data_IF_310206031274
#
_entry.id   IF_310206031274
#
_cell.length_a   1.000
_cell.length_b   1.000
_cell.length_c   1.000
_cell.angle_alpha   90.00
_cell.angle_beta   90.00
_cell.angle_gamma   90.00
#
_symmetry.space_group_name_H-M   'P 1'
#
loop_
_entity.id
_entity.type
_entity.pdbx_description
1 polymer ?
#
# COMPACT_ATOMS: atom_id res chain seq x y z
N UNK A 1 24.35 -4.59 -23.44
CA UNK A 1 23.71 -5.30 -22.50
C UNK A 1 23.86 -3.94 -21.37
N UNK A 2 22.75 -3.48 -21.65
CA UNK A 2 22.65 -2.20 -19.88
C UNK A 2 22.47 -2.98 -18.68
N UNK A 3 23.63 -2.45 -17.95
CA UNK A 3 23.24 -3.03 -16.47
C UNK A 3 22.63 -1.97 -15.72
N UNK A 4 21.50 -2.17 -15.35
CA UNK A 4 20.30 -1.29 -14.74
C UNK A 4 21.16 -1.35 -13.46
N UNK A 5 21.60 -0.37 -12.62
CA UNK A 5 22.27 0.23 -11.27
C UNK A 5 21.17 0.48 -10.64
N UNK A 6 20.72 -0.61 -9.73
CA UNK A 6 19.79 -0.59 -8.35
C UNK A 6 20.85 -0.40 -7.47
N UNK A 7 20.32 1.78 -7.27
CA UNK A 7 20.61 2.66 -6.23
C UNK A 7 19.90 2.59 -4.79
N UNK A 8 20.36 1.87 -4.07
CA UNK A 8 19.18 1.43 -2.61
C UNK A 8 20.09 2.77 -1.63
N UNK A 9 18.61 3.73 -1.89
CA UNK A 9 19.28 4.78 -1.05
C UNK A 9 19.27 4.09 0.17
N UNK A 10 20.13 4.42 1.09
CA UNK A 10 19.88 4.22 2.83
C UNK A 10 19.95 5.47 3.20
N UNK A 11 18.94 5.90 4.11
CA UNK A 11 18.55 7.09 4.82
C UNK A 11 19.55 7.24 5.95
N UNK A 12 20.70 8.45 5.92
CA UNK A 12 21.46 8.49 6.71
C UNK A 12 20.89 10.00 7.65
N UNK A 13 20.35 9.63 8.62
CA UNK A 13 20.10 10.57 9.84
C UNK A 13 20.72 11.08 10.49
N UNK A 14 22.03 12.00 10.62
CA UNK A 14 22.99 12.77 11.66
C UNK A 14 21.98 13.66 12.55
N UNK A 15 21.42 12.96 14.06
CA UNK A 15 21.06 13.53 14.65
C UNK A 15 22.29 13.75 15.86
N UNK A 16 22.82 14.43 16.15
CA UNK A 16 23.56 15.12 17.68
C UNK A 16 22.53 15.36 18.67
N UNK A 17 22.00 15.20 19.95
CA UNK A 17 21.27 15.67 20.67
C UNK A 17 21.15 14.32 22.07
N UNK A 18 21.48 14.55 22.90
CA UNK A 18 21.99 13.98 24.07
C UNK A 18 20.71 13.42 24.47
N UNK A 19 19.83 12.82 24.22
CA UNK A 19 18.79 11.79 24.70
C UNK A 19 18.26 10.86 23.79
N UNK A 20 18.47 9.75 24.42
CA UNK A 20 18.27 8.54 23.14
C UNK A 20 17.78 9.03 22.04
N UNK A 21 17.96 9.42 20.89
CA UNK A 21 17.31 8.95 19.69
C UNK A 21 16.78 7.72 19.22
N UNK A 22 15.75 7.35 19.90
CA UNK A 22 15.23 5.98 18.66
C UNK A 22 15.19 6.40 17.29
N UNK A 23 16.32 5.26 16.91
CA UNK A 23 15.81 5.14 15.37
C UNK A 23 14.70 5.32 14.93
N UNK A 24 14.59 5.78 14.07
CA UNK A 24 13.07 5.42 13.71
C UNK A 24 12.72 4.09 12.97
N UNK A 25 11.96 3.59 13.63
CA UNK A 25 11.81 2.04 13.55
C UNK A 25 11.61 1.65 11.87
N UNK A 26 12.36 0.99 11.85
CA UNK A 26 12.96 0.09 10.19
C UNK A 26 10.96 0.04 9.97
N UNK A 27 10.58 0.51 8.96
CA UNK A 27 9.51 0.37 8.09
C UNK A 27 9.60 -1.40 7.71
N UNK A 28 8.13 -1.76 7.97
CA UNK A 28 7.93 -3.49 7.66
C UNK A 28 7.46 -3.41 6.05
N UNK A 29 7.94 -2.62 5.20
CA UNK A 29 7.71 -3.10 3.74
C UNK A 29 8.78 -2.00 3.11
N UNK A 30 8.95 -2.57 1.88
CA UNK A 30 9.84 -1.30 0.63
C UNK A 30 8.70 -0.92 -0.10
N UNK A 31 9.24 0.51 -0.69
CA UNK A 31 8.19 0.62 -1.87
C UNK A 31 9.37 1.11 -3.21
N UNK A 32 8.66 0.32 -4.01
CA UNK A 32 9.33 0.96 -5.54
C UNK A 32 8.61 2.10 -6.63
N UNK A 33 8.75 2.57 -6.96
CA UNK A 33 8.03 2.87 -8.19
C UNK A 33 8.55 2.40 -9.67
N UNK A 34 7.26 2.39 -10.21
CA UNK A 34 7.96 2.12 -11.79
C UNK A 34 6.43 2.21 -12.97
N UNK A 35 6.95 3.75 -13.63
CA UNK A 35 6.01 3.49 -14.90
C UNK A 35 4.56 3.87 -14.28
N UNK A 36 3.75 4.42 -13.66
CA UNK A 36 2.34 4.74 -13.32
C UNK A 36 2.02 3.37 -11.95
N UNK A 37 2.84 2.86 -11.13
CA UNK A 37 2.56 2.10 -10.45
C UNK A 37 3.44 2.40 -8.52
N UNK A 38 3.14 2.12 -8.28
CA UNK A 38 3.52 1.99 -6.62
C UNK A 38 3.32 0.34 -6.20
N UNK A 39 4.72 -0.19 -5.89
CA UNK A 39 5.00 -1.76 -6.14
C UNK A 39 5.07 -1.30 -4.12
N UNK A 40 4.83 -2.48 -3.67
CA UNK A 40 5.01 -2.59 -1.98
C UNK A 40 5.36 -3.81 -2.17
N UNK A 41 6.60 -4.11 -1.33
CA UNK A 41 6.78 -5.18 -0.80
C UNK A 41 7.13 -5.30 0.53
N UNK A 42 6.13 -6.87 1.11
CA UNK A 42 6.24 -6.59 2.51
C UNK A 42 7.47 -7.34 2.93
N UNK A 43 8.04 -6.45 3.96
CA UNK A 43 9.35 -7.57 4.60
C UNK A 43 9.13 -8.27 5.97
N UNK A 44 7.57 -8.18 6.69
CA UNK A 44 7.33 -8.89 7.48
C UNK A 44 6.02 -9.88 7.01
N UNK A 45 6.03 -11.09 8.04
CA UNK A 45 4.82 -11.54 7.79
C UNK A 45 3.05 -10.89 8.77
N UNK A 46 2.40 -11.05 8.10
CA UNK A 46 0.84 -10.36 8.40
C UNK A 46 0.65 -8.62 8.10
N UNK A 47 1.14 -8.36 6.83
CA UNK A 47 1.30 -6.60 6.48
C UNK A 47 -0.14 -6.26 6.50
N UNK A 48 -1.00 -5.44 6.64
CA UNK A 48 -2.31 -5.02 5.82
C UNK A 48 -1.85 -3.52 5.64
N UNK A 49 -2.44 -3.16 4.70
CA UNK A 49 -2.67 -2.04 3.73
C UNK A 49 -4.04 -1.29 4.60
N UNK A 50 -3.99 -0.44 5.11
CA UNK A 50 -5.36 0.19 5.54
C UNK A 50 -5.21 1.66 4.67
N UNK A 51 -4.09 1.74 4.43
CA UNK A 51 -3.91 3.45 3.63
C UNK A 51 -2.86 3.63 2.16
N UNK A 52 -3.18 4.15 1.64
CA UNK A 52 -2.46 5.03 0.43
C UNK A 52 -2.74 6.26 0.02
N UNK A 53 -1.68 6.83 0.05
CA UNK A 53 -1.88 8.17 -0.31
C UNK A 53 -0.72 8.72 -1.12
N UNK A 54 -1.16 8.60 -2.64
CA UNK A 54 -0.03 8.94 -3.18
C UNK A 54 -0.23 10.67 -3.66
N UNK A 55 0.96 11.62 -4.12
CA UNK A 55 1.28 12.80 -4.07
C UNK A 55 0.46 13.76 -3.35
N UNK A 56 0.16 12.91 -2.05
CA UNK A 56 -1.14 14.37 -1.40
C UNK A 56 -2.72 14.10 -1.25
N UNK A 57 -2.99 12.71 -2.44
CA UNK A 57 -3.93 12.62 -2.89
C UNK A 57 -4.46 13.18 -4.41
N UNK A 58 -3.16 14.05 -4.46
CA UNK A 58 -3.85 14.25 -6.49
C UNK A 58 -3.30 13.56 -7.17
N UNK A 59 -2.56 12.40 -6.96
CA UNK A 59 -2.38 11.26 -7.48
C UNK A 59 -3.45 9.77 -7.07
N UNK A 60 -4.30 9.73 -8.22
CA UNK A 60 -5.37 8.64 -7.75
C UNK A 60 -5.11 7.62 -8.17
N UNK A 61 -4.74 6.18 -6.75
CA UNK A 61 -4.66 4.80 -6.62
C UNK A 61 -5.65 4.05 -6.44
N UNK A 62 -4.99 2.72 -7.29
CA UNK A 62 -6.13 2.07 -7.58
C UNK A 62 -5.54 0.49 -7.59
N UNK A 63 -6.08 -0.47 -6.83
CA UNK A 63 -5.91 -2.01 -6.53
C UNK A 63 -6.94 -2.52 -6.35
N UNK A 64 -6.59 -4.34 -6.35
CA UNK A 64 -7.49 -4.70 -6.19
C UNK A 64 -6.99 -6.29 -5.74
N UNK A 65 -7.98 -7.15 -5.18
CA UNK A 65 -7.77 -8.46 -4.60
C UNK A 65 -9.10 -9.10 -4.59
N UNK A 66 -8.81 -10.56 -5.07
CA UNK A 66 -9.61 -11.05 -4.79
C UNK A 66 -10.45 -11.59 -3.32
N UNK A 67 -11.03 -11.97 -2.96
CA UNK A 67 -11.13 -12.72 -1.65
C UNK A 67 -10.46 -14.46 -1.68
N UNK A 68 -10.63 -14.76 -0.72
CA UNK A 68 -9.74 -15.90 -0.37
C UNK A 68 -10.63 -17.30 -1.42
N UNK A 69 -11.86 -17.08 -0.75
CA UNK A 69 -13.09 -18.09 -1.48
C UNK A 69 -13.34 -18.01 -2.77
N UNK A 70 -12.56 -16.86 -3.42
CA UNK A 70 -12.75 -16.23 -4.92
C UNK A 70 -14.23 -15.84 -5.28
N UNK A 71 -15.37 -15.67 -4.36
CA UNK A 71 -16.39 -15.13 -4.49
C UNK A 71 -16.65 -13.80 -4.60
N UNK A 72 -15.63 -12.94 -4.48
CA UNK A 72 -15.85 -11.40 -4.31
C UNK A 72 -14.24 -11.08 -5.32
N UNK A 73 -14.26 -9.96 -5.55
CA UNK A 73 -13.36 -9.05 -5.94
C UNK A 73 -13.22 -7.38 -5.42
N UNK A 74 -12.39 -7.30 -4.88
CA UNK A 74 -12.38 -6.10 -4.28
C UNK A 74 -11.74 -5.22 -4.75
N UNK A 75 -12.62 -3.89 -4.97
CA UNK A 75 -11.37 -2.97 -6.05
C UNK A 75 -11.38 -1.75 -4.94
N UNK A 76 -10.38 -1.20 -4.74
CA UNK A 76 -9.69 -0.28 -3.65
C UNK A 76 -9.46 0.84 -4.09
N UNK A 77 -10.06 1.98 -3.67
CA UNK A 77 -10.27 3.40 -4.61
C UNK A 77 -9.50 4.50 -3.16
N UNK A 78 -8.06 4.81 -3.61
CA UNK A 78 -7.53 6.02 -3.11
C UNK A 78 -7.58 6.82 -3.35
N UNK A 79 -7.71 8.57 -3.43
CA UNK A 79 -8.08 9.57 -4.01
C UNK A 79 -8.23 10.86 -2.85
N UNK A 80 -8.31 12.04 -3.16
CA UNK A 80 -8.34 13.21 -1.93
C UNK A 80 -9.64 13.19 -1.19
N UNK A 81 -10.36 12.72 -2.11
CA UNK A 81 -11.85 13.09 -1.99
C UNK A 81 -12.56 11.56 -1.66
N UNK A 82 -11.80 10.46 -1.78
CA UNK A 82 -12.25 9.20 -1.86
C UNK A 82 -11.65 7.82 -1.67
N UNK A 83 -11.80 7.68 -0.28
CA UNK A 83 -10.84 6.52 0.48
C UNK A 83 -11.75 5.06 0.62
N UNK A 84 -12.00 4.04 -0.45
CA UNK A 84 -13.21 3.37 -0.31
C UNK A 84 -12.53 1.88 -0.93
N UNK A 85 -13.47 0.37 -0.84
CA UNK A 85 -13.85 -0.39 -1.66
C UNK A 85 -15.14 -0.94 -1.57
N UNK A 86 -14.74 -0.88 -2.92
CA UNK A 86 -15.74 -1.05 -3.91
C UNK A 86 -16.12 -3.22 -3.67
N UNK A 87 -17.15 -3.58 -3.32
CA UNK A 87 -16.96 -5.17 -3.43
C UNK A 87 -17.84 -5.69 -4.95
N UNK A 88 -17.01 -6.35 -5.63
CA UNK A 88 -18.05 -6.94 -6.47
C UNK A 88 -18.01 -8.45 -6.39
N UNK A 89 -19.34 -9.18 -7.02
CA UNK A 89 -19.69 -10.12 -7.09
C UNK A 89 -18.83 -10.92 -8.42
N UNK A 90 -17.82 -11.78 -8.45
CA UNK A 90 -17.04 -12.29 -9.12
C UNK A 90 -17.76 -13.52 -10.01
N UNK A 91 -19.01 -13.80 -9.84
CA UNK A 91 -19.54 -14.59 -10.86
C UNK A 91 -20.50 -13.49 -11.57
N UNK A 92 -20.83 -12.68 -10.87
CA UNK A 92 -21.85 -11.43 -12.17
C UNK A 92 -21.41 -10.38 -12.09
N UNK A 93 -20.26 -10.12 -11.90
CA UNK A 93 -19.70 -8.90 -12.54
C UNK A 93 -20.19 -7.73 -11.98
N UNK A 94 -21.16 -8.21 -10.79
CA UNK A 94 -21.86 -6.66 -10.13
C UNK A 94 -21.45 -5.86 -8.96
N UNK A 95 -21.22 -4.89 -8.51
CA UNK A 95 -20.85 -3.88 -7.66
C UNK A 95 -22.05 -4.31 -6.62
N UNK A 96 -21.56 -4.73 -5.06
CA UNK A 96 -22.70 -5.10 -4.62
C UNK A 96 -22.84 -3.90 -3.13
N UNK A 97 -21.49 -3.34 -3.18
CA UNK A 97 -21.56 -2.77 -1.95
C UNK A 97 -20.35 -1.96 -2.26
N UNK A 98 -20.08 -0.19 -1.38
CA UNK A 98 -19.10 0.38 -1.40
C UNK A 98 -18.95 0.64 -0.36
N UNK A 99 -17.94 0.26 1.01
CA UNK A 99 -17.11 0.24 2.10
C UNK A 99 -16.12 1.53 2.30
N UNK A 100 -16.03 1.97 2.89
CA UNK A 100 -15.21 3.24 4.22
C UNK A 100 -13.99 1.46 4.16
N UNK A 101 -12.66 1.84 4.14
CA UNK A 101 -11.82 0.80 4.73
C UNK A 101 -12.13 0.17 5.78
N UNK A 102 -12.30 0.82 6.83
CA UNK A 102 -12.04 0.33 8.26
C UNK A 102 -13.33 -1.20 8.17
N UNK A 103 -14.73 -0.44 7.92
CA UNK A 103 -15.32 -1.12 7.60
C UNK A 103 -15.41 -1.99 6.85
N UNK A 104 -14.74 -1.96 5.82
CA UNK A 104 -14.31 -3.46 5.06
C UNK A 104 -13.67 -4.47 5.58
N UNK A 105 -12.51 -4.14 6.22
CA UNK A 105 -11.76 -4.81 7.27
C UNK A 105 -12.65 -5.67 8.51
N UNK A 106 -13.49 -4.80 9.02
CA UNK A 106 -14.01 -5.20 9.75
C UNK A 106 -15.20 -6.49 9.07
N UNK A 107 -15.35 -6.22 8.06
CA UNK A 107 -16.60 -7.23 7.43
C UNK A 107 -16.44 -8.05 6.80
N UNK A 108 -14.94 -7.92 5.89
CA UNK A 108 -14.25 -8.95 5.01
C UNK A 108 -12.63 -8.99 5.47
N UNK A 109 -12.07 -8.57 6.41
CA UNK A 109 -10.96 -9.08 6.29
C UNK A 109 -9.95 -9.69 8.07
N UNK A 110 -11.26 -10.77 8.20
CA UNK A 110 -10.96 -11.65 9.22
C UNK A 110 -10.35 -12.66 9.08
N UNK A 111 -10.16 -13.19 7.73
CA UNK A 111 -9.90 -14.45 7.11
C UNK A 111 -8.27 -14.09 6.81
N UNK A 112 -7.58 -13.29 6.78
CA UNK A 112 -5.66 -12.84 6.26
C UNK A 112 -6.30 -12.73 4.97
N UNK A 113 -7.38 -13.14 3.93
CA UNK A 113 -6.96 -13.03 2.68
C UNK A 113 -6.23 -11.98 2.19
N UNK A 114 -6.45 -10.61 3.22
CA UNK A 114 -5.74 -9.29 2.38
C UNK A 114 -4.37 -9.24 3.29
N UNK A 115 -3.69 -9.69 3.47
CA UNK A 115 -2.60 -10.05 4.97
C UNK A 115 -1.63 -10.37 3.43
N UNK A 116 -0.27 -9.18 3.13
CA UNK A 116 0.80 -9.53 2.69
C UNK A 116 1.96 -10.23 3.65
N UNK A 117 2.25 -11.60 3.34
CA UNK A 117 3.61 -12.19 4.13
C UNK A 117 4.37 -11.30 3.67
N UNK A 118 5.99 -11.95 4.26
CA UNK A 118 6.89 -11.84 3.58
C UNK A 118 7.64 -12.18 2.29
N UNK A 119 7.86 -10.96 1.87
CA UNK A 119 8.65 -10.88 0.14
C UNK A 119 6.86 -10.94 -1.02
N UNK A 120 5.72 -11.15 -0.45
CA UNK A 120 5.02 -10.70 -1.20
C UNK A 120 4.62 -9.67 -1.90
N UNK A 121 4.35 -9.26 -2.42
CA UNK A 121 4.21 -7.61 -3.49
C UNK A 121 2.56 -7.71 -4.10
N UNK A 122 2.53 -6.15 -3.29
CA UNK A 122 1.55 -5.43 -3.94
C UNK A 122 1.32 -4.20 -4.94
N UNK A 123 1.02 -4.66 -6.68
CA UNK A 123 0.99 -3.46 -7.30
C UNK A 123 -0.14 -2.41 -7.20
N UNK A 124 0.11 -1.36 -7.15
CA UNK A 124 -0.82 -0.70 -7.23
C UNK A 124 -0.76 0.64 -8.36
N UNK A 125 -2.15 0.60 -9.38
CA UNK A 125 -1.93 1.69 -10.68
C UNK A 125 -2.37 2.88 -9.95
N UNK A 126 -1.13 4.10 -10.44
CA UNK A 126 -1.16 5.37 -10.20
C UNK A 126 -1.67 5.97 -11.62
N UNK A 127 -2.60 7.01 -12.06
CA UNK A 127 -2.00 7.49 -12.85
C UNK A 127 -1.18 8.83 -13.61
N UNK A 128 -0.12 8.80 -12.65
CA UNK A 128 0.44 9.56 -12.71
C UNK A 128 1.89 9.18 -12.44
N UNK A 129 3.15 10.39 -11.98
CA UNK A 129 4.39 10.03 -11.42
C UNK A 129 4.47 10.14 -9.91
N UNK A 130 4.64 9.00 -9.52
CA UNK A 130 4.70 9.14 -7.84
C UNK A 130 5.80 10.15 -7.44
N UNK A 131 5.55 10.72 -6.80
CA UNK A 131 6.87 11.74 -6.57
C UNK A 131 6.81 11.49 -4.65
N UNK A 132 5.51 11.36 -3.94
CA UNK A 132 5.56 10.75 -3.06
C UNK A 132 4.53 9.63 -2.54
N UNK A 133 5.05 8.93 -1.34
CA UNK A 133 3.36 7.81 -1.27
C UNK A 133 3.28 7.81 0.36
N UNK A 134 2.65 8.07 1.20
CA UNK A 134 2.41 7.83 2.33
C UNK A 134 1.15 6.56 2.40
N UNK A 135 1.63 5.52 3.26
CA UNK A 135 0.96 4.18 3.54
C UNK A 135 0.90 4.31 5.02
N UNK A 136 -0.43 3.36 5.13
CA UNK A 136 -0.65 3.16 6.36
C UNK A 136 -0.92 1.52 6.12
N UNK A 137 -0.46 1.05 8.01
CA UNK A 137 -0.93 0.09 8.23
C UNK A 137 -1.42 -0.49 9.57
N UNK A 138 -1.44 -1.82 9.40
CA UNK A 138 -1.37 -2.40 11.18
C UNK A 138 -0.57 -2.53 11.77
N UNK A 139 0.97 -2.09 11.14
CA UNK A 139 2.28 -1.88 11.87
C UNK A 139 2.19 -0.44 12.32
N UNK A 140 1.91 0.58 11.75
CA UNK A 140 2.08 1.84 11.40
C UNK A 140 2.13 2.78 9.96
N UNK A 141 2.69 3.65 10.18
CA UNK A 141 2.50 4.76 8.94
C UNK A 141 3.36 5.04 8.08
N UNK A 142 4.01 5.07 7.25
CA UNK A 142 5.17 5.83 6.32
C UNK A 142 5.07 6.57 5.06
N UNK A 143 6.07 7.15 5.14
CA UNK A 143 5.86 8.34 3.65
C UNK A 143 7.06 8.02 3.31
N UNK A 144 6.87 8.00 1.94
CA UNK A 144 8.43 7.35 0.90
C UNK A 144 8.59 8.21 -0.28
N UNK A 145 9.59 8.93 -0.29
CA UNK A 145 9.88 9.72 -1.20
C UNK A 145 10.51 9.58 -2.46
N UNK A 146 10.18 9.62 -3.64
CA UNK A 146 10.82 9.17 -4.56
C UNK A 146 11.54 10.08 -5.52
N UNK A 147 12.92 10.63 -5.29
CA UNK A 147 13.85 11.38 -5.89
C UNK A 147 14.15 10.97 -7.19
#
# INVERSE_FOLDING_TARGET
MTKLSLALAAAILIGCGSDGAKAADKAPLEVQVRGGAVIITSLEDGLRIYGLIVNRGNCPAFWGKPSKDKKYYFRFIARKDEYSVAVIDNEKYEKIETLAIPDFYDKYGKDNALELNFGDKSGISVNCDPLEAGIETNKGSWTFSFR
#
